data_IF_552308693814
#
_entry.id   IF_552308693814
#
_cell.length_a   1.000
_cell.length_b   1.000
_cell.length_c   1.000
_cell.angle_alpha   90.00
_cell.angle_beta   90.00
_cell.angle_gamma   90.00
#
_symmetry.space_group_name_H-M   'P 1'
#
loop_
_entity.id
_entity.type
_entity.pdbx_description
1 polymer ?
#
# COMPACT_ATOMS: atom_id res chain seq x y z
N UNK A 1 9.05 -25.36 4.79
CA UNK A 1 9.88 -24.45 6.05
C UNK A 1 9.31 -23.07 6.02
N UNK A 2 8.35 -23.06 6.80
CA UNK A 2 7.82 -21.79 7.21
C UNK A 2 8.67 -20.68 7.41
N UNK A 3 9.57 -20.27 6.72
CA UNK A 3 9.91 -18.91 7.32
C UNK A 3 9.03 -17.86 7.25
N UNK A 4 8.74 -17.94 8.96
CA UNK A 4 7.69 -16.64 9.53
C UNK A 4 8.70 -15.53 9.46
N UNK A 5 8.43 -14.16 8.95
CA UNK A 5 9.07 -13.00 9.32
C UNK A 5 8.95 -13.00 10.90
N UNK A 6 10.22 -12.72 11.44
CA UNK A 6 10.36 -12.80 12.93
C UNK A 6 8.93 -11.55 13.76
N UNK A 7 7.93 -12.02 14.47
CA UNK A 7 7.27 -10.98 14.76
C UNK A 7 7.99 -9.59 16.11
N UNK A 8 9.41 -10.25 16.18
CA UNK A 8 9.33 -9.24 16.86
C UNK A 8 10.29 -7.48 16.69
N UNK A 9 10.50 -7.61 15.05
CA UNK A 9 10.46 -6.31 14.35
C UNK A 9 9.07 -6.17 13.48
N UNK A 10 8.55 -6.62 12.98
CA UNK A 10 7.20 -6.01 12.72
C UNK A 10 6.34 -5.62 13.82
N UNK A 11 5.41 -4.68 13.58
CA UNK A 11 4.36 -4.24 14.34
C UNK A 11 3.14 -4.55 13.42
N UNK A 12 2.64 -4.20 12.09
CA UNK A 12 1.98 -4.79 11.51
C UNK A 12 2.33 -5.24 9.98
N UNK A 13 1.56 -5.92 9.39
CA UNK A 13 1.38 -5.85 7.66
C UNK A 13 -0.08 -5.10 7.35
N UNK A 14 0.42 -4.44 6.43
CA UNK A 14 -0.28 -3.97 5.24
C UNK A 14 -0.55 -4.44 4.03
N UNK A 15 -1.65 -4.42 3.22
CA UNK A 15 -1.41 -4.27 1.70
C UNK A 15 -2.04 -2.96 0.90
N UNK A 16 -0.90 -2.39 -0.14
CA UNK A 16 -1.01 -1.53 -0.75
C UNK A 16 -1.81 -1.14 -2.07
N UNK A 17 -2.93 -0.82 -2.56
CA UNK A 17 -3.09 -0.63 -4.04
C UNK A 17 -3.07 0.84 -4.55
N UNK A 18 -2.21 1.29 -5.06
CA UNK A 18 -2.36 2.26 -5.94
C UNK A 18 -3.14 2.34 -7.36
N UNK A 19 -3.76 3.26 -7.16
CA UNK A 19 -4.65 4.05 -8.97
C UNK A 19 -4.74 5.64 -9.07
N UNK A 20 -5.13 5.54 -10.17
CA UNK A 20 -5.21 7.56 -10.23
C UNK A 20 -5.79 7.40 -11.25
N UNK A 21 -5.48 9.11 -11.73
CA UNK A 21 -5.77 9.24 -12.85
C UNK A 21 -5.62 11.20 -13.04
N UNK A 22 -6.41 11.87 -14.39
CA UNK A 22 -6.48 12.99 -14.02
C UNK A 22 -7.85 13.86 -13.24
N UNK A 23 -7.70 15.19 -12.75
CA UNK A 23 -9.09 15.25 -12.08
C UNK A 23 -10.30 15.58 -13.00
N UNK A 24 -9.92 15.78 -14.13
CA UNK A 24 -11.21 16.12 -15.22
C UNK A 24 -11.91 15.07 -15.47
N UNK A 25 -11.14 13.74 -15.39
CA UNK A 25 -11.99 11.78 -15.08
C UNK A 25 -12.36 12.31 -13.93
N UNK A 26 -12.68 12.94 -12.97
CA UNK A 26 -13.90 12.60 -11.99
C UNK A 26 -15.02 12.90 -12.14
N UNK A 27 -16.43 12.39 -11.76
CA UNK A 27 -17.45 12.65 -12.31
C UNK A 27 -18.15 13.97 -11.81
N UNK A 28 -17.16 14.31 -10.22
CA UNK A 28 -17.60 15.45 -10.11
C UNK A 28 -17.00 16.77 -10.61
N UNK A 29 -16.15 16.53 -11.64
CA UNK A 29 -15.19 17.29 -12.30
C UNK A 29 -16.41 18.36 -13.61
N UNK A 30 -16.60 19.20 -13.66
CA UNK A 30 -17.53 20.11 -14.63
C UNK A 30 -16.53 21.07 -15.04
N UNK A 31 -16.32 20.78 -16.73
CA UNK A 31 -15.47 21.77 -17.57
C UNK A 31 -16.61 22.92 -17.58
N UNK A 32 -15.66 23.97 -17.59
CA UNK A 32 -15.90 25.45 -17.59
C UNK A 32 -16.31 26.03 -16.11
N UNK A 33 -16.71 25.09 -15.03
CA UNK A 33 -17.02 25.63 -14.06
C UNK A 33 -15.40 25.23 -12.99
N UNK A 34 -15.09 24.37 -12.88
CA UNK A 34 -13.62 24.24 -12.41
C UNK A 34 -12.54 24.31 -12.61
N UNK A 35 -11.93 25.07 -12.25
CA UNK A 35 -9.80 24.64 -12.99
C UNK A 35 -9.64 23.84 -12.29
N UNK A 36 -8.66 23.47 -12.89
CA UNK A 36 -7.17 22.56 -12.09
C UNK A 36 -6.36 23.25 -11.85
N UNK A 37 -6.42 22.50 -9.93
CA UNK A 37 -5.18 22.75 -9.33
C UNK A 37 -4.19 22.98 -9.86
N UNK A 38 -3.09 23.63 -9.08
CA UNK A 38 -1.52 24.22 -9.49
C UNK A 38 -0.95 23.99 -8.47
N UNK A 39 -1.31 23.55 -7.62
CA UNK A 39 -0.45 23.23 -6.15
C UNK A 39 -2.02 22.31 -5.18
N UNK A 40 -1.07 21.25 -4.42
CA UNK A 40 -1.83 20.78 -3.22
C UNK A 40 -1.92 21.75 -1.87
N UNK A 41 -2.88 21.81 -1.53
CA UNK A 41 -3.37 22.42 -0.05
C UNK A 41 -4.79 22.70 0.57
N UNK A 42 -5.06 23.15 1.60
CA UNK A 42 -5.91 22.71 2.07
C UNK A 42 -7.28 22.87 1.44
N UNK A 43 -7.39 24.19 0.17
CA UNK A 43 -8.39 24.35 -0.45
C UNK A 43 -8.37 23.58 -1.55
N UNK A 44 -7.22 22.60 -2.27
CA UNK A 44 -7.01 22.16 -2.93
C UNK A 44 -7.85 20.79 -2.88
N UNK A 45 -6.99 20.48 -1.62
CA UNK A 45 -7.54 18.98 -0.79
C UNK A 45 -8.89 19.01 -1.25
N UNK A 46 -9.72 20.46 -0.04
CA UNK A 46 -11.30 20.35 -0.42
C UNK A 46 -12.06 20.34 -1.49
N UNK A 47 -11.68 20.92 -2.51
CA UNK A 47 -12.11 20.66 -3.79
C UNK A 47 -12.18 19.39 -4.22
N UNK A 48 -10.86 18.49 -4.03
CA UNK A 48 -10.99 17.20 -4.67
C UNK A 48 -11.84 16.42 -3.77
N UNK A 49 -12.08 16.58 -2.60
CA UNK A 49 -13.16 15.61 -1.83
C UNK A 49 -14.42 16.32 -2.11
N UNK A 50 -14.96 17.53 -2.47
CA UNK A 50 -16.49 17.70 -3.09
C UNK A 50 -16.79 16.59 -4.76
N UNK A 51 -14.95 16.74 -5.82
CA UNK A 51 -15.41 16.42 -6.47
C UNK A 51 -15.50 14.91 -6.88
N UNK A 52 -15.04 14.22 -5.54
CA UNK A 52 -14.49 12.75 -5.86
C UNK A 52 -15.66 12.13 -4.52
N UNK A 53 -16.59 13.22 -3.89
CA UNK A 53 -17.96 12.40 -2.97
C UNK A 53 -18.43 11.15 -3.39
N UNK A 54 -19.10 11.53 -4.72
CA UNK A 54 -19.87 10.11 -5.60
C UNK A 54 -19.30 9.01 -5.76
N UNK A 55 -18.49 9.33 -6.27
CA UNK A 55 -17.56 7.90 -6.61
C UNK A 55 -16.98 7.43 -5.52
N UNK A 56 -16.16 7.73 -4.41
CA UNK A 56 -16.03 7.04 -3.38
C UNK A 56 -17.14 6.24 -2.39
N UNK A 57 -18.07 7.14 -2.45
CA UNK A 57 -19.58 6.76 -1.96
C UNK A 57 -19.38 5.17 -2.57
N UNK A 58 -19.76 5.64 -3.62
CA UNK A 58 -20.20 4.07 -4.57
C UNK A 58 -19.32 2.94 -4.46
N UNK A 59 -17.89 3.64 -4.43
CA UNK A 59 -16.88 2.60 -4.17
C UNK A 59 -16.74 1.71 -3.13
N UNK A 60 -17.08 2.74 -1.87
CA UNK A 60 -17.13 2.51 -0.77
C UNK A 60 -18.53 1.40 -0.34
N UNK A 61 -19.49 1.64 -1.07
CA UNK A 61 -20.45 0.73 -0.35
C UNK A 61 -20.34 -0.62 -0.86
N UNK A 62 -19.87 -0.37 -2.54
CA UNK A 62 -19.72 -1.51 -3.86
C UNK A 62 -19.18 -2.55 -2.35
N UNK A 63 -17.71 -1.71 -1.91
CA UNK A 63 -16.82 -2.69 -0.78
C UNK A 63 -17.58 -3.08 0.03
N UNK A 64 -18.25 -2.54 0.74
CA UNK A 64 -18.87 -2.89 2.21
C UNK A 64 -20.11 -4.08 1.50
N UNK A 65 -20.95 -4.26 0.94
CA UNK A 65 -21.28 -5.28 0.26
C UNK A 65 -20.85 -6.65 -0.14
N UNK A 66 -20.03 -6.43 -1.14
CA UNK A 66 -18.82 -7.26 -1.03
C UNK A 66 -18.29 -8.39 0.40
N UNK A 67 -17.55 -7.23 0.81
CA UNK A 67 -17.06 -7.44 2.51
C UNK A 67 -17.93 -8.25 3.34
N UNK A 68 -19.81 -8.06 3.39
CA UNK A 68 -20.72 -8.62 4.46
C UNK A 68 -21.13 -9.55 3.84
N UNK A 69 -21.37 -9.59 2.13
CA UNK A 69 -21.84 -10.56 1.96
C UNK A 69 -20.94 -12.22 1.91
N UNK A 70 -20.17 -11.35 1.14
CA UNK A 70 -18.76 -12.48 0.94
C UNK A 70 -18.57 -13.24 1.95
N UNK A 71 -18.19 -12.70 3.00
CA UNK A 71 -17.26 -12.48 4.08
C UNK A 71 -18.58 -13.29 5.02
N UNK A 72 -20.04 -13.14 4.79
CA UNK A 72 -21.18 -13.56 5.86
C UNK A 72 -21.22 -12.36 7.17
N UNK A 73 -20.53 -11.66 6.99
CA UNK A 73 -20.48 -10.70 8.20
C UNK A 73 -21.89 -9.90 8.55
N UNK A 74 -22.08 -9.92 10.06
CA UNK A 74 -23.55 -9.15 10.56
C UNK A 74 -23.13 -7.50 10.40
N UNK A 75 -24.42 -7.27 10.53
CA UNK A 75 -24.36 -5.57 10.72
C UNK A 75 -23.73 -5.27 12.12
N UNK A 76 -23.18 -5.94 12.95
CA UNK A 76 -22.54 -5.83 13.94
C UNK A 76 -20.86 -5.77 13.91
N UNK A 77 -20.32 -6.68 13.11
CA UNK A 77 -19.48 -7.15 12.54
C UNK A 77 -18.20 -6.26 11.31
N UNK A 78 -19.40 -5.28 10.65
CA UNK A 78 -18.98 -4.45 9.74
C UNK A 78 -19.47 -3.09 9.57
N UNK A 79 -19.09 -2.01 9.83
CA UNK A 79 -19.28 -1.09 9.61
C UNK A 79 -18.25 -0.31 8.49
N UNK A 80 -19.21 1.04 7.61
CA UNK A 80 -18.61 1.42 6.56
C UNK A 80 -18.73 3.07 7.45
N UNK A 81 -17.69 3.84 7.00
CA UNK A 81 -17.66 5.59 7.21
C UNK A 81 -16.89 6.38 6.37
N UNK A 82 -17.85 7.23 5.38
CA UNK A 82 -17.25 7.85 4.17
C UNK A 82 -17.36 9.34 4.93
N UNK A 83 -16.32 9.74 5.05
CA UNK A 83 -16.01 11.10 4.94
C UNK A 83 -15.01 11.55 4.12
N UNK A 84 -15.57 12.10 2.77
CA UNK A 84 -14.88 12.89 1.60
C UNK A 84 -13.51 13.38 1.69
N UNK A 85 -12.42 12.98 1.42
CA UNK A 85 -11.60 12.50 0.34
C UNK A 85 -11.55 11.19 0.86
N UNK A 86 -11.72 10.58 2.19
CA UNK A 86 -11.81 9.12 2.73
C UNK A 86 -12.85 8.51 3.20
N UNK A 87 -12.55 6.87 2.90
CA UNK A 87 -13.76 5.74 3.30
C UNK A 87 -13.13 4.95 4.31
N UNK A 88 -13.48 4.52 5.16
CA UNK A 88 -13.24 3.62 6.04
C UNK A 88 -13.82 2.63 6.28
N UNK A 89 -13.64 1.18 6.07
CA UNK A 89 -14.68 0.34 6.10
C UNK A 89 -13.72 -0.81 7.55
N UNK A 90 -13.99 -0.68 8.53
CA UNK A 90 -14.19 -1.44 9.84
C UNK A 90 -14.70 -2.66 9.65
N UNK A 91 -13.75 -4.06 9.65
CA UNK A 91 -14.66 -5.03 10.13
C UNK A 91 -14.10 -6.03 11.18
N UNK A 92 -14.82 -6.79 11.53
CA UNK A 92 -14.28 -7.68 12.69
C UNK A 92 -12.52 -8.20 12.68
N UNK A 93 -12.15 -8.40 11.26
CA UNK A 93 -10.77 -8.95 11.45
C UNK A 93 -9.78 -8.48 10.68
N UNK A 94 -10.31 -7.21 9.89
CA UNK A 94 -9.55 -6.15 9.44
C UNK A 94 -10.41 -5.38 9.25
N UNK A 95 -9.24 -4.23 8.54
CA UNK A 95 -9.79 -2.36 8.16
C UNK A 95 -9.11 -2.21 6.73
N UNK A 96 -10.06 -1.67 5.88
CA UNK A 96 -9.78 -0.98 4.52
C UNK A 96 -9.99 0.56 4.95
N UNK A 97 -8.69 1.14 3.93
CA UNK A 97 -9.21 2.44 3.57
C UNK A 97 -8.96 2.63 2.65
N UNK A 98 -9.88 3.94 2.08
CA UNK A 98 -9.84 4.44 0.44
C UNK A 98 -9.56 5.62 0.23
N UNK A 99 -8.43 6.59 0.27
CA UNK A 99 -8.06 7.60 0.07
C UNK A 99 -7.97 8.26 -1.52
N UNK A 100 -8.25 9.49 -1.52
CA UNK A 100 -8.21 9.93 -2.87
C UNK A 100 -7.49 11.20 -2.49
N UNK A 101 -6.41 11.46 -2.80
CA UNK A 101 -5.35 12.30 -3.07
C UNK A 101 -4.75 13.05 -4.26
N UNK A 102 -4.87 14.80 -4.07
CA UNK A 102 -3.85 14.96 -5.15
C UNK A 102 -2.15 14.60 -4.91
N UNK A 103 -2.06 14.36 -6.21
CA UNK A 103 -0.57 14.39 -6.31
C UNK A 103 0.34 15.68 -6.17
N UNK A 104 1.39 15.63 -5.47
CA UNK A 104 2.06 16.84 -4.82
C UNK A 104 3.14 17.47 -6.59
N UNK A 105 3.68 16.86 -7.30
CA UNK A 105 4.28 16.57 -7.90
C UNK A 105 3.58 16.89 -9.60
N UNK A 106 2.08 16.60 -9.50
CA UNK A 106 1.18 17.11 -10.14
C UNK A 106 -0.14 17.27 -9.79
N UNK A 107 -0.51 18.03 -9.39
CA UNK A 107 -1.70 18.98 -9.01
C UNK A 107 -3.29 18.73 -10.04
N UNK A 108 -2.75 18.17 -11.19
CA UNK A 108 -3.68 18.23 -12.13
C UNK A 108 -4.21 16.32 -12.23
N UNK A 109 -3.61 15.65 -11.35
CA UNK A 109 -3.83 14.33 -11.16
C UNK A 109 -4.28 14.34 -9.78
N UNK A 110 -4.77 12.91 -9.42
CA UNK A 110 -5.17 12.27 -8.21
C UNK A 110 -4.53 10.84 -7.99
N UNK A 111 -4.34 10.34 -7.15
CA UNK A 111 -4.06 8.78 -6.52
C UNK A 111 -5.17 8.48 -6.05
N UNK A 112 -5.45 7.19 -5.92
CA UNK A 112 -5.99 6.22 -4.99
C UNK A 112 -5.79 5.36 -4.60
N UNK A 113 -5.70 5.22 -3.22
CA UNK A 113 -4.52 4.73 -2.26
C UNK A 113 -6.29 3.93 -1.36
N UNK A 114 -5.88 2.70 -1.57
CA UNK A 114 -6.61 1.70 -1.39
C UNK A 114 -5.51 0.74 -0.06
N UNK A 115 -6.22 1.07 1.71
CA UNK A 115 -4.92 0.02 2.28
C UNK A 115 -5.54 -0.88 3.30
N UNK A 116 -5.56 -2.09 2.76
CA UNK A 116 -5.61 -3.07 4.07
C UNK A 116 -4.95 -3.07 5.02
N UNK A 117 -6.06 -3.09 6.18
CA UNK A 117 -4.86 -2.84 7.83
C UNK A 117 -5.04 -4.25 8.61
N UNK A 118 -4.17 -4.11 9.60
CA UNK A 118 -4.81 -4.65 10.84
C UNK A 118 -5.67 -6.00 10.64
N UNK A 119 -5.17 -7.12 9.45
CA UNK A 119 -5.41 -8.13 9.45
C UNK A 119 -5.17 -9.38 10.81
N UNK A 120 -6.29 -10.11 10.89
CA UNK A 120 -6.25 -10.80 12.38
C UNK A 120 -5.41 -12.25 12.28
N UNK A 121 -5.83 -12.65 11.30
CA UNK A 121 -5.84 -14.10 11.01
C UNK A 121 -4.89 -14.23 9.34
N UNK A 122 -4.00 -14.66 9.14
CA UNK A 122 -3.31 -15.37 8.03
C UNK A 122 -4.08 -16.25 7.38
N UNK A 123 -5.11 -17.05 8.08
CA UNK A 123 -6.10 -17.95 7.24
C UNK A 123 -6.71 -17.27 6.57
N UNK A 124 -7.56 -16.06 7.08
CA UNK A 124 -8.49 -15.34 6.44
C UNK A 124 -7.95 -14.67 4.70
N UNK A 125 -6.85 -14.17 4.97
CA UNK A 125 -5.86 -14.40 3.36
C UNK A 125 -6.26 -15.27 2.27
N UNK A 126 -6.11 -16.37 2.71
CA UNK A 126 -6.01 -17.36 2.18
C UNK A 126 -7.57 -18.29 1.59
N UNK A 127 -8.68 -17.78 2.23
CA UNK A 127 -10.08 -17.69 1.88
C UNK A 127 -9.93 -17.33 0.90
N UNK A 128 -10.96 -18.53 -0.65
CA UNK A 128 -11.34 -18.15 -1.50
C UNK A 128 -12.37 -16.94 -2.01
N UNK A 129 -12.93 -16.35 -0.98
CA UNK A 129 -14.13 -15.45 -0.49
C UNK A 129 -13.24 -14.20 -0.24
N UNK A 130 -12.12 -14.24 0.38
CA UNK A 130 -11.50 -12.75 0.45
C UNK A 130 -10.11 -12.66 -0.60
N UNK A 131 -9.87 -13.98 -1.09
CA UNK A 131 -9.25 -13.51 -2.73
C UNK A 131 -9.89 -12.96 -3.71
N UNK A 132 -11.27 -13.30 -4.17
CA UNK A 132 -12.33 -13.07 -4.30
C UNK A 132 -12.84 -11.78 -4.49
N UNK A 133 -12.74 -11.03 -3.10
CA UNK A 133 -13.28 -9.33 -3.28
C UNK A 133 -11.83 -8.49 -3.07
N UNK A 134 -10.74 -9.10 -2.99
CA UNK A 134 -9.60 -8.05 -3.15
C UNK A 134 -8.68 -8.65 -4.23
N UNK A 135 -8.78 -9.36 -5.09
CA UNK A 135 -8.83 -9.66 -6.47
C UNK A 135 -7.78 -8.42 -7.51
N UNK A 136 -7.16 -8.95 -7.31
CA UNK A 136 -6.26 -7.38 -8.40
C UNK A 136 -6.11 -5.93 -7.54
N UNK A 137 -6.90 -6.05 -6.69
CA UNK A 137 -6.27 -4.69 -5.72
C UNK A 137 -5.49 -4.56 -5.08
N UNK A 138 -4.52 -4.95 -4.76
CA UNK A 138 -2.93 -4.39 -4.32
C UNK A 138 -1.86 -4.60 -5.22
N UNK A 139 -0.54 -4.23 -5.24
CA UNK A 139 0.57 -3.89 -5.48
C UNK A 139 1.60 -4.09 -4.49
N UNK A 140 1.59 -3.36 -3.48
CA UNK A 140 2.28 -3.10 -2.79
C UNK A 140 1.87 -4.26 -1.13
N UNK A 141 3.00 -4.65 -0.43
CA UNK A 141 3.08 -5.10 1.25
C UNK A 141 3.71 -3.77 1.79
N UNK A 142 3.26 -3.34 3.13
CA UNK A 142 3.77 -2.76 3.70
C UNK A 142 3.90 -3.82 4.82
N UNK A 143 5.54 -3.23 5.68
CA UNK A 143 5.45 -3.65 6.90
C UNK A 143 5.95 -2.56 7.94
N UNK A 144 5.06 -2.37 8.85
CA UNK A 144 5.26 -1.45 9.36
C UNK A 144 6.84 -1.73 11.03
N UNK A 145 7.64 -1.11 11.04
CA UNK A 145 8.30 -1.60 12.14
C UNK A 145 7.91 -1.07 13.04
N UNK A 146 8.45 -1.89 14.69
CA UNK A 146 8.21 -1.67 15.74
C UNK A 146 9.15 -1.02 16.04
N UNK A 147 10.28 -0.49 15.83
CA UNK A 147 11.93 0.25 16.37
C UNK A 147 12.09 0.47 14.47
N UNK A 148 12.06 1.87 13.91
CA UNK A 148 12.30 1.89 12.97
C UNK A 148 13.61 1.94 12.40
N UNK A 149 13.86 2.01 11.17
CA UNK A 149 15.48 2.05 10.83
C UNK A 149 15.65 2.91 10.44
N UNK A 150 17.13 3.23 10.88
CA UNK A 150 18.17 4.23 10.39
C UNK A 150 18.03 4.09 8.53
N UNK A 151 17.56 5.19 7.76
CA UNK A 151 17.96 4.91 6.14
C UNK A 151 18.93 5.05 5.74
N UNK A 152 20.03 5.88 6.29
CA UNK A 152 21.07 5.80 6.21
C UNK A 152 22.34 4.53 5.96
N UNK A 153 21.76 3.76 7.42
CA UNK A 153 22.53 3.00 7.80
C UNK A 153 22.23 1.52 6.27
N UNK A 154 20.72 1.77 5.86
CA UNK A 154 20.50 0.84 4.97
C UNK A 154 20.85 1.33 3.90
N UNK A 155 21.60 2.26 3.49
CA UNK A 155 21.79 2.66 2.05
C UNK A 155 23.64 2.36 2.44
N UNK A 156 23.97 2.73 3.50
CA UNK A 156 25.37 2.16 3.98
C UNK A 156 25.94 1.26 3.76
N UNK A 157 24.85 0.19 4.84
CA UNK A 157 25.30 -1.26 4.25
C UNK A 157 24.80 -1.82 2.50
N UNK A 158 24.06 -1.22 2.14
CA UNK A 158 23.77 -2.00 0.81
C UNK A 158 25.37 -1.37 -0.25
N UNK A 159 25.82 -0.08 0.06
CA UNK A 159 26.64 0.10 -1.23
C UNK A 159 27.80 -0.56 -0.84
N UNK A 160 28.33 -1.03 1.12
CA UNK A 160 29.26 -1.72 1.90
C UNK A 160 28.90 -3.21 0.63
N UNK A 161 27.95 -3.36 0.04
CA UNK A 161 28.21 -5.15 -0.59
C UNK A 161 28.89 -4.59 -2.17
N UNK A 162 29.14 -3.43 -2.69
CA UNK A 162 29.66 -2.96 -3.51
C UNK A 162 29.15 -3.72 -5.18
N UNK A 163 27.77 -3.99 -5.38
CA UNK A 163 27.08 -4.73 -6.35
C UNK A 163 27.09 -6.48 -5.82
N UNK A 164 27.36 -6.65 -4.89
CA UNK A 164 27.28 -8.34 -4.69
C UNK A 164 25.66 -8.63 -4.39
N UNK A 165 25.43 -9.84 -5.55
CA UNK A 165 24.39 -10.24 -5.55
C UNK A 165 23.02 -9.57 -6.10
N UNK A 166 23.70 -8.42 -6.89
CA UNK A 166 23.17 -7.55 -7.84
C UNK A 166 22.60 -6.26 -7.52
N UNK A 167 22.38 -6.22 -5.57
CA UNK A 167 21.73 -5.09 -5.26
C UNK A 167 22.25 -3.91 -5.42
N UNK A 168 21.12 -2.84 -6.03
CA UNK A 168 21.36 -1.12 -6.27
C UNK A 168 20.51 -0.72 -4.98
N UNK A 169 20.78 0.43 -4.64
CA UNK A 169 19.88 1.28 -3.37
C UNK A 169 19.58 2.64 -4.60
N UNK A 170 18.65 3.03 -4.79
CA UNK A 170 18.28 4.62 -5.08
C UNK A 170 17.98 5.32 -3.43
N UNK A 171 18.22 6.72 -3.91
CA UNK A 171 17.66 7.70 -2.45
C UNK A 171 18.15 8.76 -2.92
N UNK A 172 17.40 9.86 -2.64
CA UNK A 172 16.97 11.29 -2.57
C UNK A 172 18.32 11.73 -1.69
N UNK A 173 18.77 13.28 -2.04
CA UNK A 173 20.00 13.84 -1.64
C UNK A 173 19.60 13.71 -0.31
N UNK A 174 18.50 13.89 0.90
CA UNK A 174 18.02 13.95 1.99
C UNK A 174 18.06 12.56 2.98
N UNK A 175 18.17 12.02 1.56
CA UNK A 175 18.35 10.12 2.58
C UNK A 175 17.07 9.98 3.50
N UNK A 176 15.80 10.47 3.53
CA UNK A 176 14.79 10.04 4.10
C UNK A 176 13.89 8.91 3.75
N UNK A 177 14.22 8.31 2.50
CA UNK A 177 14.15 7.40 1.67
C UNK A 177 14.79 6.57 1.16
N UNK A 178 15.00 5.73 1.27
CA UNK A 178 15.47 4.33 0.17
C UNK A 178 15.24 3.22 -0.47
N UNK A 179 15.50 3.20 -2.06
CA UNK A 179 14.24 1.90 -2.96
C UNK A 179 16.19 0.84 -3.45
N UNK A 180 15.32 -0.36 -3.22
CA UNK A 180 16.07 -1.44 -3.40
C UNK A 180 15.62 -2.09 -4.61
N UNK A 181 16.82 -2.61 -4.83
CA UNK A 181 16.33 -3.54 -6.56
C UNK A 181 17.13 -4.58 -6.42
N UNK A 182 17.25 -5.44 -6.97
CA UNK A 182 17.93 -6.96 -7.61
C UNK A 182 17.95 -6.71 -8.96
N UNK A 183 18.71 -6.93 -9.35
CA UNK A 183 18.64 -7.69 -11.20
C UNK A 183 18.14 -9.45 -11.19
N UNK A 184 17.32 -9.12 -12.01
CA UNK A 184 16.58 -10.38 -12.31
C UNK A 184 15.56 -10.49 -11.21
N UNK A 185 15.23 -9.68 -10.49
CA UNK A 185 13.71 -9.54 -9.27
C UNK A 185 13.25 -8.18 -10.02
N UNK A 186 11.62 -8.11 -9.81
CA UNK A 186 10.92 -7.13 -10.84
C UNK A 186 9.85 -6.81 -9.83
N UNK A 187 10.32 -6.84 -8.09
CA UNK A 187 10.06 -6.66 -7.43
C UNK A 187 11.31 -5.26 -6.56
N UNK A 188 10.30 -4.30 -5.86
CA UNK A 188 11.12 -3.21 -5.49
C UNK A 188 10.97 -2.84 -4.13
N UNK A 189 11.69 -2.53 -3.61
CA UNK A 189 11.84 -2.54 -1.27
C UNK A 189 11.94 -1.20 -1.18
N UNK A 190 11.41 -0.15 -0.97
CA UNK A 190 11.10 1.00 -0.43
C UNK A 190 11.38 1.20 0.95
N UNK A 191 12.48 1.85 1.75
CA UNK A 191 12.52 1.87 3.08
C UNK A 191 12.15 3.52 3.58
N UNK A 192 11.36 3.75 4.44
CA UNK A 192 10.87 5.30 5.21
C UNK A 192 11.35 5.14 6.16
N UNK A 193 11.92 4.04 6.96
CA UNK A 193 12.81 4.24 8.26
C UNK A 193 11.90 3.66 9.14
N UNK A 194 9.95 3.93 9.38
CA UNK A 194 9.41 3.65 9.81
C UNK A 194 8.37 2.33 9.45
N UNK A 195 8.68 2.04 8.16
CA UNK A 195 8.37 0.93 7.28
C UNK A 195 9.28 0.53 6.24
N UNK A 196 9.04 -0.73 5.64
CA UNK A 196 9.39 -1.33 4.49
C UNK A 196 8.20 -1.39 3.46
N UNK A 197 7.92 -1.08 2.46
CA UNK A 197 7.38 -1.21 1.31
C UNK A 197 7.79 -2.30 0.78
N UNK A 198 7.30 -3.09 0.00
CA UNK A 198 7.49 -4.21 -1.13
C UNK A 198 7.00 -3.68 -2.59
N UNK A 199 7.12 -3.45 -3.35
CA UNK A 199 6.31 -2.95 -4.73
C UNK A 199 6.61 -3.87 -5.67
N UNK A 200 5.10 -4.70 -6.50
CA UNK A 200 4.98 -6.08 -7.50
C UNK A 200 4.96 -5.20 -8.70
N UNK A 201 5.28 -5.79 -9.70
CA UNK A 201 4.95 -5.16 -11.11
C UNK A 201 3.48 -5.69 -11.44
N UNK A 202 2.97 -6.25 -10.55
CA UNK A 202 1.33 -6.64 -11.14
C UNK A 202 0.62 -6.45 -9.96
N UNK A 203 -0.79 -6.23 -10.04
CA UNK A 203 -1.62 -6.36 -8.67
C UNK A 203 -2.22 -7.68 -8.62
N UNK A 204 -2.31 -8.03 -7.50
CA UNK A 204 -2.75 -9.21 -7.09
C UNK A 204 -3.77 -9.18 -6.07
N UNK A 205 -4.19 -10.34 -5.39
CA UNK A 205 -4.79 -10.56 -3.71
C UNK A 205 -3.89 -10.51 -3.15
N UNK A 206 -4.27 -10.57 -1.85
CA UNK A 206 -3.21 -10.89 -0.75
C UNK A 206 -2.62 -11.72 -0.78
N UNK A 207 -2.97 -12.85 -0.66
CA UNK A 207 -2.70 -14.06 -0.61
C UNK A 207 -1.25 -14.14 -2.35
N UNK A 208 -1.44 -13.88 -2.76
CA UNK A 208 -0.43 -13.89 -4.33
C UNK A 208 0.44 -13.25 -3.85
N UNK A 209 0.19 -12.01 -3.24
CA UNK A 209 1.27 -11.20 -3.00
C UNK A 209 2.06 -11.24 -1.75
N UNK A 210 1.60 -12.26 -0.48
CA UNK A 210 2.50 -13.06 0.14
C UNK A 210 2.74 -13.95 -0.24
N UNK A 211 2.43 -15.17 -1.28
CA UNK A 211 3.22 -15.71 -2.20
C UNK A 211 4.81 -15.01 -2.81
N UNK A 212 4.15 -13.98 -3.68
CA UNK A 212 5.44 -13.28 -4.21
C UNK A 212 6.51 -12.61 -3.50
N UNK A 213 6.01 -12.28 -2.29
CA UNK A 213 6.90 -11.77 -1.37
C UNK A 213 7.87 -12.89 -0.82
N UNK A 214 7.06 -14.31 -0.61
CA UNK A 214 8.43 -15.34 -0.41
C UNK A 214 9.33 -15.46 -1.19
N UNK A 215 8.76 -15.60 -2.50
CA UNK A 215 10.37 -15.48 -3.87
C UNK A 215 11.00 -14.43 -3.93
N UNK A 216 10.51 -13.68 -3.51
CA UNK A 216 11.27 -11.99 -2.95
C UNK A 216 12.45 -12.16 -2.06
N UNK A 217 11.87 -12.52 -1.11
CA UNK A 217 12.48 -12.67 0.62
C UNK A 217 13.99 -13.54 0.18
N UNK A 218 13.23 -14.73 -0.46
CA UNK A 218 14.36 -15.86 -0.95
C UNK A 218 16.22 -15.54 -1.97
N UNK A 219 15.35 -14.27 -2.48
CA UNK A 219 16.43 -13.66 -3.83
C UNK A 219 16.87 -12.56 -2.91
N UNK A 220 16.39 -11.86 -1.56
CA UNK A 220 16.97 -11.12 -0.90
C UNK A 220 17.79 -11.85 0.26
N UNK A 221 17.67 -12.90 0.71
CA UNK A 221 18.17 -13.30 1.73
C UNK A 221 19.42 -14.09 1.39
N UNK A 222 19.83 -14.06 0.02
CA UNK A 222 20.98 -14.56 -0.62
C UNK A 222 21.86 -13.17 0.06
N UNK A 223 21.60 -12.26 0.27
CA UNK A 223 21.44 -10.73 0.70
C UNK A 223 22.05 -11.05 2.44
N UNK A 224 23.01 -10.66 2.68
CA UNK A 224 23.66 -10.76 3.63
C UNK A 224 22.70 -10.05 4.71
N UNK A 225 22.61 -8.79 4.23
CA UNK A 225 22.18 -7.45 4.96
C UNK A 225 21.01 -7.30 5.37
N UNK A 226 20.12 -7.62 4.75
CA UNK A 226 18.78 -7.81 5.03
C UNK A 226 18.25 -9.58 5.92
N UNK A 227 19.52 -10.34 5.99
CA UNK A 227 18.74 -11.01 7.29
C UNK A 227 19.26 -10.04 8.10
N UNK A 228 20.24 -9.34 8.44
CA UNK A 228 20.26 -8.53 9.62
C UNK A 228 19.26 -7.42 9.83
N UNK A 229 18.33 -6.97 9.20
CA UNK A 229 17.17 -6.07 8.82
C UNK A 229 15.94 -7.08 9.39
N UNK A 230 15.70 -8.24 8.77
CA UNK A 230 14.58 -8.78 8.98
C UNK A 230 14.64 -9.68 10.06
N UNK A 231 15.89 -9.83 10.88
CA UNK A 231 16.12 -11.04 11.80
C UNK A 231 16.61 -11.94 11.63
#
# INVERSE_FOLDING_TARGET
MSGAIPNSVIAEIGFIGRSGGGLKGLAGFRKGHHSVPDAVNGTTTAFLGKICEGELAAQAEALFQQVRTGLGYKRKQVSLSVVSPRATLAAKDFAVEILYALEPQDPGQFTVTTELREVRSAELLRTAEFGAIFAGKFSEILFGLRKGVAVEAVIDAIEALDGEGGLKVDYPSDCRTCTISVAGVAATVRCTGAALEIGFPRAGGPAELVEAFAEVREAFQISRVLRTMLG
#
